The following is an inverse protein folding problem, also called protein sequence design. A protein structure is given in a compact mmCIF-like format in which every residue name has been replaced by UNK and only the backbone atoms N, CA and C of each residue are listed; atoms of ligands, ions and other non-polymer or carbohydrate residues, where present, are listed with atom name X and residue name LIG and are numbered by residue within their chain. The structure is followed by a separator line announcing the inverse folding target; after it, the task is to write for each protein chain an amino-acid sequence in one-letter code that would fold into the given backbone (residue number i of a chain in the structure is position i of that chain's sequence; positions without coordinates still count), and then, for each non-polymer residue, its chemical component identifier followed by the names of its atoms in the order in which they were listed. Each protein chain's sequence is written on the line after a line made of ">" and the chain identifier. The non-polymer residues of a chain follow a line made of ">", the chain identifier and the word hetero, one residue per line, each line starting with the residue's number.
data_IF_077993888410
#
_entry.id   IF_077993888410
#
_cell.length_a   1.000
_cell.length_b   1.000
_cell.length_c   1.000
_cell.angle_alpha   90.00
_cell.angle_beta   90.00
_cell.angle_gamma   90.00
#
_symmetry.space_group_name_H-M   'P 1'
#
loop_
_entity.id
_entity.type
_entity.pdbx_description
1 polymer ?
#
# COMPACT_ATOMS: atom_id res chain seq x y z
N UNK A 1 -9.17 -11.08 9.76
CA UNK A 1 -8.06 -12.11 10.06
C UNK A 1 -8.55 -13.58 9.20
N UNK A 2 -10.30 -13.63 10.07
CA UNK A 2 -10.83 -14.63 8.68
C UNK A 2 -10.53 -14.42 7.03
N UNK A 3 -11.27 -13.32 6.94
CA UNK A 3 -11.34 -12.67 5.89
C UNK A 3 -9.92 -12.77 4.72
N UNK A 4 -8.73 -12.54 5.47
CA UNK A 4 -7.42 -12.65 4.63
C UNK A 4 -7.03 -14.13 5.05
N UNK A 5 -7.32 -14.82 5.58
CA UNK A 5 -7.32 -16.47 6.01
C UNK A 5 -8.18 -16.78 4.64
N UNK A 6 -9.16 -16.43 4.04
CA UNK A 6 -9.96 -16.66 3.22
C UNK A 6 -9.21 -16.48 1.27
N UNK A 7 -8.89 -15.38 1.80
CA UNK A 7 -7.50 -15.00 0.55
C UNK A 7 -6.62 -15.65 0.42
N UNK A 8 -5.94 -15.95 1.14
CA UNK A 8 -4.45 -16.66 1.11
C UNK A 8 -5.19 -18.68 0.59
N UNK A 9 -5.94 -18.51 1.64
CA UNK A 9 -6.56 -20.23 1.07
C UNK A 9 -6.70 -20.10 -0.66
N UNK A 10 -7.72 -19.41 -0.70
CA UNK A 10 -7.91 -19.07 -2.57
C UNK A 10 -6.46 -19.13 -3.47
N UNK A 11 -5.48 -18.46 -3.03
CA UNK A 11 -4.51 -18.66 -3.45
C UNK A 11 -3.45 -19.94 -3.14
N UNK A 12 -3.43 -20.08 -2.33
CA UNK A 12 -2.68 -21.83 -2.15
C UNK A 12 -3.64 -22.95 -2.61
N UNK A 13 -4.41 -22.60 -3.29
CA UNK A 13 -5.22 -23.50 -4.03
C UNK A 13 -4.81 -23.26 -5.87
N UNK A 14 -4.21 -22.63 -6.35
CA UNK A 14 -4.62 -22.34 -7.45
C UNK A 14 -3.12 -22.78 -7.56
N UNK A 15 -3.19 -22.97 -9.17
CA UNK A 15 -1.36 -23.78 -9.87
C UNK A 15 -0.15 -23.61 -8.93
N UNK A 16 -0.32 -21.67 -9.38
CA UNK A 16 0.70 -21.23 -9.28
C UNK A 16 0.11 -19.87 -8.27
N UNK A 17 1.22 -20.00 -7.32
CA UNK A 17 1.04 -19.11 -6.08
C UNK A 17 1.65 -17.57 -6.55
N UNK A 18 0.93 -16.56 -6.26
CA UNK A 18 1.75 -15.38 -6.16
C UNK A 18 3.10 -15.30 -5.84
N UNK A 19 4.12 -14.70 -6.40
CA UNK A 19 5.25 -14.20 -6.36
C UNK A 19 5.51 -13.05 -5.08
N UNK A 20 4.43 -12.02 -4.85
CA UNK A 20 4.65 -11.39 -4.06
C UNK A 20 3.45 -10.72 -3.78
N UNK A 21 3.16 -10.97 -2.05
CA UNK A 21 2.04 -10.29 -1.34
C UNK A 21 2.45 -8.82 -0.74
N UNK A 22 1.69 -7.66 -1.22
CA UNK A 22 2.22 -6.29 -0.75
C UNK A 22 1.02 -5.95 -0.19
N UNK A 23 1.06 -5.96 1.38
CA UNK A 23 0.35 -5.78 2.81
C UNK A 23 0.37 -4.18 2.76
N UNK A 24 -0.62 -3.17 2.57
CA UNK A 24 -0.07 -1.89 3.28
C UNK A 24 -1.05 -1.76 4.36
N UNK A 25 -0.12 -1.12 4.99
CA UNK A 25 -0.52 -0.61 6.45
C UNK A 25 -2.20 0.16 6.59
N UNK A 26 -3.07 0.87 7.07
CA UNK A 26 -2.64 0.62 8.68
C UNK A 26 -3.12 -0.42 9.22
N UNK A 27 -2.06 -1.49 9.73
CA UNK A 27 -2.05 -2.49 10.09
C UNK A 27 -2.78 -2.84 11.87
N UNK A 28 -3.57 -1.58 12.43
CA UNK A 28 -4.12 -1.11 13.41
C UNK A 28 -5.07 -0.80 13.17
N UNK A 29 -6.59 -1.18 13.90
CA UNK A 29 -7.89 -0.33 13.32
C UNK A 29 -7.91 1.19 13.96
N UNK A 30 -6.75 1.33 15.17
CA UNK A 30 -6.64 2.56 15.69
C UNK A 30 -5.54 2.77 15.89
N UNK A 31 -5.36 4.19 15.96
CA UNK A 31 -3.83 5.04 15.63
C UNK A 31 -2.79 4.35 17.14
N UNK A 32 -1.53 3.63 16.69
CA UNK A 32 -0.94 2.81 17.65
C UNK A 32 -0.64 4.09 18.63
N UNK A 33 -0.87 4.24 19.98
CA UNK A 33 -0.42 5.25 20.99
C UNK A 33 0.24 4.35 22.14
N UNK A 34 1.03 4.84 23.18
CA UNK A 34 1.48 4.46 24.09
C UNK A 34 0.43 4.48 25.47
N UNK A 35 -0.79 4.92 24.91
CA UNK A 35 -1.90 5.25 26.21
C UNK A 35 -2.39 3.61 26.35
N UNK A 36 -2.64 2.55 25.04
CA UNK A 36 -3.55 1.85 25.19
C UNK A 36 -2.99 0.49 24.84
N UNK A 37 -1.92 0.10 25.22
CA UNK A 37 -0.67 -1.23 24.92
C UNK A 37 -0.61 -1.81 23.48
N UNK A 38 -0.80 -0.66 22.45
CA UNK A 38 -1.33 -1.14 21.32
C UNK A 38 -0.26 -1.54 20.82
N UNK A 39 1.20 -1.36 21.13
CA UNK A 39 2.33 -1.95 20.85
C UNK A 39 2.54 -3.96 20.63
N UNK A 40 1.80 -4.02 22.38
CA UNK A 40 2.18 -5.45 22.75
C UNK A 40 1.03 -6.23 21.78
N UNK A 41 -0.12 -5.21 21.90
CA UNK A 41 -1.44 -5.63 20.55
C UNK A 41 -0.88 -6.10 19.23
N UNK A 42 -0.51 -4.95 18.87
CA UNK A 42 -0.18 -5.42 17.53
C UNK A 42 1.16 -6.36 17.19
N UNK A 43 2.00 -6.87 18.43
CA UNK A 43 3.22 -7.29 18.22
C UNK A 43 2.45 -9.16 18.59
N UNK A 44 1.69 -8.99 18.91
CA UNK A 44 0.25 -9.99 19.26
C UNK A 44 0.12 -10.59 17.90
N UNK A 45 -0.85 -9.32 17.55
CA UNK A 45 -1.74 -9.99 16.06
C UNK A 45 -0.21 -10.08 14.71
N UNK A 46 0.60 -9.54 15.19
CA UNK A 46 1.90 -9.76 13.70
C UNK A 46 2.01 -11.51 14.27
N UNK A 47 2.25 -12.27 15.39
CA UNK A 47 2.83 -13.23 15.99
C UNK A 47 1.48 -14.25 14.95
N UNK A 48 0.11 -13.54 15.23
CA UNK A 48 -0.91 -14.43 14.72
C UNK A 48 -1.00 -14.20 13.18
N UNK A 49 -0.65 -13.43 12.53
CA UNK A 49 -0.42 -13.36 10.99
C UNK A 49 0.37 -13.97 10.79
N UNK A 50 1.62 -14.55 11.12
CA UNK A 50 2.95 -15.03 11.30
C UNK A 50 2.52 -16.59 10.88
N UNK A 51 2.10 -16.68 11.95
CA UNK A 51 1.16 -18.48 12.09
C UNK A 51 0.38 -18.76 11.04
N UNK A 52 -0.72 -17.88 11.12
CA UNK A 52 -1.31 -18.03 9.61
C UNK A 52 -1.02 -18.11 8.27
N UNK A 53 -0.08 -17.47 8.01
CA UNK A 53 0.63 -17.47 6.54
C UNK A 53 2.02 -18.51 7.19
N UNK A 54 2.10 -18.93 8.03
CA UNK A 54 2.89 -19.96 7.88
C UNK A 54 2.29 -21.68 7.88
N UNK A 55 1.46 -21.51 8.01
CA UNK A 55 0.30 -22.79 7.97
C UNK A 55 0.16 -22.98 6.47
N UNK A 56 0.38 -22.34 5.37
CA UNK A 56 0.17 -22.36 4.28
C UNK A 56 1.55 -22.61 3.49
N UNK A 57 2.12 -23.86 3.48
CA UNK A 57 3.70 -24.15 3.31
C UNK A 57 3.89 -23.55 1.18
N UNK A 58 2.84 -23.60 0.95
CA UNK A 58 3.30 -23.02 -0.71
C UNK A 58 3.33 -21.40 -0.90
N UNK A 59 2.41 -21.02 -0.18
CA UNK A 59 2.60 -19.75 0.10
C UNK A 59 4.30 -19.27 1.25
N UNK A 60 4.22 -19.63 1.38
CA UNK A 60 5.73 -19.87 2.72
C UNK A 60 6.52 -19.77 2.10
N UNK A 61 6.85 -20.91 1.20
CA UNK A 61 7.79 -21.57 -0.14
C UNK A 61 7.95 -20.03 -0.62
N UNK A 62 7.13 -20.44 -1.37
CA UNK A 62 7.50 -19.76 -2.69
C UNK A 62 7.00 -17.84 -2.96
N UNK A 63 6.01 -17.71 -2.32
CA UNK A 63 5.99 -15.96 -2.49
C UNK A 63 6.38 -15.14 -1.12
N UNK A 64 7.09 -13.88 -1.68
CA UNK A 64 7.27 -13.08 -0.67
C UNK A 64 6.69 -12.37 -0.34
N UNK A 65 6.22 -11.35 1.14
CA UNK A 65 5.56 -10.65 1.73
C UNK A 65 6.69 -9.15 2.21
N UNK A 66 5.77 -8.46 1.24
CA UNK A 66 6.00 -6.95 1.48
C UNK A 66 5.13 -6.23 2.36
N UNK A 67 5.80 -5.77 3.58
CA UNK A 67 4.80 -5.05 3.99
C UNK A 67 5.23 -3.51 4.54
N UNK A 68 4.39 -2.93 4.21
CA UNK A 68 4.45 -1.27 3.76
C UNK A 68 3.59 -0.07 4.78
N UNK A 69 4.57 0.81 5.66
CA UNK A 69 4.16 1.96 6.12
C UNK A 69 2.36 2.54 5.73
N UNK A 70 1.68 2.54 7.47
CA UNK A 70 0.77 3.33 7.36
C UNK A 70 0.74 4.60 7.52
N UNK A 71 -0.14 5.83 7.37
CA UNK A 71 0.10 7.48 8.01
C UNK A 71 -0.38 6.51 9.58
N UNK A 72 -1.15 5.79 9.73
CA UNK A 72 -1.45 6.36 11.69
C UNK A 72 -0.31 5.26 12.29
N UNK A 73 0.02 4.12 11.36
CA UNK A 73 0.86 3.20 12.39
C UNK A 73 2.48 3.23 13.21
N UNK A 74 2.55 2.70 13.66
CA UNK A 74 3.95 3.03 14.69
C UNK A 74 4.94 3.29 13.72
N UNK A 75 5.44 4.77 14.32
CA UNK A 75 7.08 4.75 13.97
C UNK A 75 6.96 6.86 14.81
N UNK A 76 8.23 6.80 14.18
CA UNK A 76 9.04 8.26 14.99
C UNK A 76 8.12 9.84 14.44
N UNK A 77 7.60 9.56 13.38
CA UNK A 77 6.73 11.38 12.74
C UNK A 77 6.12 10.38 11.85
N UNK A 78 4.95 11.53 11.23
CA UNK A 78 4.19 11.46 10.12
C UNK A 78 4.89 12.21 8.80
N UNK A 79 5.77 12.36 9.05
CA UNK A 79 6.52 13.01 7.71
C UNK A 79 6.90 11.59 6.59
N UNK A 80 6.88 12.28 5.67
CA UNK A 80 7.41 11.64 4.33
C UNK A 80 9.27 11.68 4.32
N UNK A 81 9.85 10.92 3.49
CA UNK A 81 9.77 9.08 3.64
C UNK A 81 9.25 8.38 4.83
N UNK A 82 8.47 7.46 5.43
CA UNK A 82 8.19 7.07 6.58
C UNK A 82 9.17 5.73 6.80
N UNK A 83 9.46 5.90 7.47
CA UNK A 83 10.45 4.40 7.66
C UNK A 83 9.76 3.22 7.83
N UNK A 84 10.48 2.05 7.35
CA UNK A 84 10.13 0.74 8.15
C UNK A 84 9.28 0.36 9.92
N UNK A 85 8.53 -0.50 9.99
CA UNK A 85 8.11 -1.02 11.50
C UNK A 85 9.10 -1.20 12.18
N UNK A 86 9.52 -0.81 13.35
CA UNK A 86 10.10 -1.04 14.46
C UNK A 86 10.60 -2.46 14.63
N UNK A 87 11.72 -3.09 14.60
CA UNK A 87 12.07 -4.69 14.59
C UNK A 87 11.50 -4.67 16.02
N UNK A 88 11.03 -4.44 17.06
CA UNK A 88 10.46 -5.39 17.83
C UNK A 88 8.78 -5.48 17.48
N UNK A 89 8.17 -4.39 17.05
CA UNK A 89 6.76 -5.20 17.03
C UNK A 89 6.86 -6.45 15.59
N UNK A 90 7.90 -6.87 14.62
CA UNK A 90 7.80 -7.48 13.51
C UNK A 90 8.67 -8.61 13.92
N UNK A 91 9.35 -8.93 15.14
CA UNK A 91 10.09 -9.68 15.42
C UNK A 91 8.88 -11.11 15.31
N UNK A 92 7.82 -11.25 15.96
CA UNK A 92 7.42 -12.42 15.84
C UNK A 92 6.51 -12.83 15.05
N UNK A 93 6.06 -11.72 13.85
CA UNK A 93 6.25 -12.50 12.36
C UNK A 93 7.42 -13.15 11.53
N UNK A 94 8.42 -12.44 11.92
CA UNK A 94 9.86 -12.73 11.48
C UNK A 94 10.10 -14.51 11.73
N UNK A 95 9.69 -14.69 13.24
CA UNK A 95 10.12 -16.35 13.30
C UNK A 95 9.11 -17.20 12.58
N UNK A 96 8.23 -16.89 12.32
CA UNK A 96 6.81 -17.45 11.11
C UNK A 96 7.37 -17.50 10.21
N UNK A 97 7.64 -16.28 9.40
CA UNK A 97 8.26 -15.91 8.05
C UNK A 97 9.43 -15.31 8.17
N UNK A 98 10.38 -15.44 7.77
CA UNK A 98 11.67 -15.26 7.57
C UNK A 98 12.22 -14.41 6.33
N UNK A 99 11.42 -14.42 5.38
CA UNK A 99 11.54 -13.80 4.42
C UNK A 99 10.28 -12.73 4.24
N UNK A 100 10.34 -12.42 5.22
CA UNK A 100 9.13 -11.48 5.32
C UNK A 100 9.73 -10.08 4.83
N UNK A 101 9.92 -9.06 4.65
CA UNK A 101 10.22 -7.81 3.66
C UNK A 101 9.50 -6.68 4.48
N UNK A 102 10.06 -5.93 5.48
CA UNK A 102 9.23 -4.83 5.87
C UNK A 102 9.68 -3.54 5.09
N UNK A 103 9.17 -2.47 4.56
CA UNK A 103 10.07 -1.31 3.92
C UNK A 103 9.62 0.30 4.54
N UNK A 104 10.43 0.97 3.63
CA UNK A 104 9.55 2.53 3.81
C UNK A 104 8.14 2.87 2.89
N UNK A 105 7.85 3.88 3.49
CA UNK A 105 6.33 4.12 2.47
C UNK A 105 7.03 5.79 2.09
N UNK A 106 6.64 6.09 0.84
CA UNK A 106 7.01 4.91 -0.51
C UNK A 106 7.45 4.05 -0.52
N UNK A 107 7.56 3.30 -1.20
CA UNK A 107 8.21 2.35 -1.61
C UNK A 107 8.56 1.83 -3.08
N UNK A 108 9.66 1.55 -3.67
CA UNK A 108 9.69 0.83 -5.02
C UNK A 108 10.11 -0.36 -4.94
N UNK A 109 9.62 -1.31 -6.16
CA UNK A 109 9.64 -2.41 -6.46
C UNK A 109 10.29 -2.48 -7.81
N UNK A 110 11.17 -3.16 -8.16
CA UNK A 110 11.57 -3.49 -9.41
C UNK A 110 11.81 -5.09 -9.77
N UNK A 111 10.15 -5.18 -10.90
CA UNK A 111 10.03 -6.32 -11.38
C UNK A 111 10.67 -6.64 -12.33
N UNK A 112 11.76 -7.38 -12.90
CA UNK A 112 12.39 -7.60 -14.51
C UNK A 112 12.91 -5.93 -14.69
N UNK A 113 12.04 -5.51 -16.12
CA UNK A 113 11.93 -4.29 -16.45
C UNK A 113 11.35 -3.13 -16.15
N UNK A 114 9.78 -3.43 -15.24
CA UNK A 114 9.32 -2.82 -14.25
C UNK A 114 9.37 -2.35 -13.18
N UNK A 115 9.10 -0.70 -13.07
CA UNK A 115 9.28 -0.14 -12.04
C UNK A 115 8.11 0.01 -11.47
N UNK A 116 7.58 -0.42 -10.10
CA UNK A 116 6.31 -0.43 -9.29
C UNK A 116 6.53 0.21 -8.45
N UNK A 117 5.75 1.44 -7.77
CA UNK A 117 5.75 2.61 -6.39
C UNK A 117 4.58 2.02 -6.09
N UNK A 118 4.83 1.83 -4.93
CA UNK A 118 3.32 1.49 -4.10
C UNK A 118 3.83 3.28 -3.00
N UNK A 119 2.71 3.18 -2.73
CA UNK A 119 2.60 4.75 -1.68
C UNK A 119 1.08 4.28 -1.16
N UNK A 120 1.37 4.29 -0.01
CA UNK A 120 -0.11 4.51 1.39
C UNK A 120 -0.19 5.54 1.99
N UNK A 121 -1.57 6.50 1.29
CA UNK A 121 -1.26 7.62 2.04
C UNK A 121 -2.77 8.08 1.56
N UNK A 122 -3.71 8.98 2.42
CA UNK A 122 -4.77 9.14 2.11
C UNK A 122 -5.10 10.58 1.38
N UNK A 123 -4.42 10.08 0.11
CA UNK A 123 -3.80 11.35 -0.60
C UNK A 123 -5.09 12.31 -1.71
N UNK A 124 -6.21 11.31 -2.29
CA UNK A 124 -7.27 11.71 -2.99
C UNK A 124 -7.62 12.34 -1.58
N UNK A 125 -8.20 12.15 -0.65
CA UNK A 125 -9.05 13.31 0.44
C UNK A 125 -8.14 14.40 0.85
N UNK A 126 -6.52 14.75 1.01
CA UNK A 126 -5.70 15.46 1.45
C UNK A 126 -5.86 16.56 -0.14
N UNK A 127 -5.59 15.59 -0.85
CA UNK A 127 -5.38 16.76 -2.42
C UNK A 127 -6.99 17.43 -2.72
N UNK A 128 -8.74 16.69 -2.56
CA UNK A 128 -9.58 17.31 -2.83
C UNK A 128 -9.59 18.71 -1.66
N UNK A 129 -9.06 18.56 -0.31
CA UNK A 129 -9.17 19.54 0.47
C UNK A 129 -8.17 20.82 0.37
N UNK A 130 -7.32 20.84 -0.54
CA UNK A 130 -6.38 21.63 -0.17
C UNK A 130 -6.48 22.53 -2.27
N UNK A 131 -7.69 21.41 -2.69
CA UNK A 131 -7.63 22.40 -4.49
C UNK A 131 -8.30 23.65 -3.56
N UNK A 132 -7.69 24.81 -4.95
CA UNK A 132 -7.96 26.09 -4.78
C UNK A 132 -9.54 26.56 -5.95
N UNK A 133 -9.73 25.30 -6.70
CA UNK A 133 -10.74 25.64 -7.26
C UNK A 133 -10.96 23.95 -7.72
N UNK A 134 -12.55 23.44 -7.21
CA UNK A 134 -12.62 21.94 -7.59
C UNK A 134 -12.50 22.09 -9.02
N UNK A 135 -12.10 20.52 -9.37
CA UNK A 135 -12.12 20.54 -10.81
C UNK A 135 -13.81 20.53 -11.44
N UNK A 136 -13.95 21.06 -12.56
CA UNK A 136 -14.89 20.81 -13.48
C UNK A 136 -15.24 19.55 -13.80
N UNK A 137 -16.59 19.19 -14.14
CA UNK A 137 -16.73 18.13 -14.34
C UNK A 137 -16.60 17.82 -16.26
N UNK A 138 -16.76 19.05 -16.59
CA UNK A 138 -16.22 18.94 -18.20
C UNK A 138 -14.85 18.22 -18.73
N UNK A 139 -13.74 18.85 -17.53
CA UNK A 139 -12.62 17.89 -17.83
C UNK A 139 -12.52 16.34 -17.63
N UNK A 140 -13.09 16.02 -16.11
CA UNK A 140 -12.93 14.60 -15.54
C UNK A 140 -13.82 14.49 -14.70
N UNK A 141 -14.39 13.30 -14.91
CA UNK A 141 -16.07 12.79 -13.85
C UNK A 141 -15.15 12.94 -12.76
N UNK A 142 -14.42 11.70 -12.72
CA UNK A 142 -13.60 11.02 -11.20
C UNK A 142 -12.86 11.67 -10.79
N UNK A 143 -13.05 12.06 -9.65
CA UNK A 143 -11.73 12.55 -8.76
C UNK A 143 -10.36 11.82 -8.53
N UNK A 144 -10.19 10.29 -9.08
CA UNK A 144 -9.33 9.56 -8.65
C UNK A 144 -8.66 9.37 -10.12
N UNK A 145 -9.03 9.77 -11.27
CA UNK A 145 -8.29 10.31 -12.99
C UNK A 145 -7.74 11.61 -12.53
N UNK A 146 -8.44 12.75 -12.00
CA UNK A 146 -7.57 13.92 -11.99
C UNK A 146 -6.80 13.77 -11.26
N UNK A 147 -6.87 12.67 -9.64
CA UNK A 147 -5.11 12.59 -9.30
C UNK A 147 -4.06 12.24 -9.83
N UNK A 148 -4.68 11.45 -10.58
CA UNK A 148 -3.52 10.34 -11.47
C UNK A 148 -3.05 11.26 -12.61
N UNK A 149 -3.72 12.05 -12.53
CA UNK A 149 -3.19 13.09 -13.83
C UNK A 149 -2.40 14.38 -13.50
N UNK A 150 -2.63 15.06 -12.25
CA UNK A 150 -1.91 15.62 -11.40
C UNK A 150 -0.58 15.16 -11.02
N UNK A 151 -0.76 13.48 -10.04
CA UNK A 151 1.00 13.21 -9.79
C UNK A 151 1.42 13.08 -10.85
N UNK A 152 1.38 12.79 -12.10
CA UNK A 152 2.12 12.36 -13.14
C UNK A 152 2.54 13.28 -13.81
N UNK A 153 1.72 14.58 -13.87
CA UNK A 153 2.63 15.83 -14.61
C UNK A 153 3.22 16.83 -13.48
N UNK A 154 2.90 16.55 -12.33
CA UNK A 154 3.89 17.39 -11.33
C UNK A 154 5.08 16.55 -11.19
N UNK A 155 5.26 14.96 -11.77
CA UNK A 155 6.16 14.18 -11.14
C UNK A 155 6.44 13.74 -10.30
N UNK A 156 5.69 13.73 -9.16
CA UNK A 156 6.07 14.00 -7.68
C UNK A 156 4.71 13.07 -6.83
N UNK A 157 5.04 12.40 -5.96
CA UNK A 157 4.00 11.51 -5.53
C UNK A 157 2.76 12.22 -4.45
N UNK A 158 3.52 13.49 -3.64
CA UNK A 158 2.31 13.77 -3.13
C UNK A 158 3.23 15.93 -3.36
N UNK A 159 2.60 16.19 -4.63
CA UNK A 159 2.25 17.73 -4.66
C UNK A 159 1.61 18.53 -3.54
N UNK A 160 1.93 18.36 -2.31
CA UNK A 160 1.32 19.29 -1.02
C UNK A 160 2.08 20.51 -0.68
N UNK A 161 1.50 21.35 -0.40
CA UNK A 161 2.47 21.95 1.00
C UNK A 161 2.83 21.65 1.95
N UNK A 162 4.13 22.09 2.77
CA UNK A 162 4.58 20.94 3.76
C UNK A 162 4.17 21.40 4.96
N UNK A 163 2.30 22.06 5.09
CA UNK A 163 1.19 22.49 5.96
C UNK A 163 0.48 21.38 5.72
N UNK A 164 0.37 20.98 5.14
CA UNK A 164 -0.58 19.71 4.86
C UNK A 164 0.49 18.24 5.06
N UNK A 165 1.27 18.12 3.98
CA UNK A 165 1.49 16.79 4.40
C UNK A 165 3.48 17.40 4.65
N UNK A 166 4.10 17.22 5.87
CA UNK A 166 5.51 17.33 6.13
C UNK A 166 6.35 15.95 5.40
N UNK A 167 7.27 16.32 4.64
CA UNK A 167 8.44 16.04 3.76
C UNK A 167 9.92 15.98 4.33
N UNK A 168 10.31 15.13 5.09
CA UNK A 168 12.13 15.18 5.50
C UNK A 168 12.99 15.97 4.51
N UNK A 169 13.11 16.94 4.15
CA UNK A 169 13.88 17.66 3.34
C UNK A 169 15.08 16.99 2.31
N UNK A 170 15.51 16.45 3.23
CA UNK A 170 16.63 15.39 2.50
C UNK A 170 16.50 14.45 1.85
N UNK A 171 15.38 14.11 2.11
CA UNK A 171 14.77 12.44 1.53
C UNK A 171 13.37 13.30 0.63
N UNK A 172 13.11 14.15 0.06
CA UNK A 172 12.76 14.70 -1.09
C UNK A 172 12.55 13.98 -2.37
N UNK A 173 13.51 13.67 -2.86
CA UNK A 173 14.04 13.08 -4.03
C UNK A 173 13.58 11.68 -4.10
N UNK A 174 13.18 10.98 -2.94
CA UNK A 174 12.41 9.95 -2.97
C UNK A 174 10.91 9.74 -3.49
N UNK A 175 10.46 10.69 -3.25
CA UNK A 175 8.90 11.37 -3.57
C UNK A 175 8.74 11.00 -5.61
N UNK A 176 9.77 11.75 -6.14
CA UNK A 176 9.98 11.57 -7.24
C UNK A 176 9.62 11.11 -8.34
N UNK A 177 8.64 10.80 -9.29
CA UNK A 177 8.08 10.24 -10.25
C UNK A 177 9.13 9.98 -11.64
N UNK A 178 9.99 10.63 -11.18
CA UNK A 178 10.98 10.47 -12.45
C UNK A 178 11.92 9.96 -12.21
N UNK A 179 12.39 8.82 -13.34
CA UNK A 179 11.89 8.67 -14.43
C UNK A 179 10.39 8.03 -14.14
N UNK A 180 9.59 8.08 -15.05
CA UNK A 180 8.26 7.62 -15.45
C UNK A 180 7.82 6.29 -14.80
N UNK A 181 7.33 5.99 -13.84
CA UNK A 181 7.23 4.24 -13.22
C UNK A 181 6.67 3.48 -14.46
N UNK A 182 6.31 2.56 -14.22
CA UNK A 182 5.38 1.68 -15.46
C UNK A 182 3.85 1.27 -14.34
N UNK A 183 4.13 1.52 -13.30
CA UNK A 183 2.90 1.21 -12.32
C UNK A 183 3.18 2.14 -10.98
N UNK A 184 1.86 2.87 -10.33
CA UNK A 184 1.80 3.33 -9.20
C UNK A 184 0.50 2.83 -8.81
N UNK A 185 0.92 2.33 -7.22
CA UNK A 185 -0.20 1.94 -6.56
C UNK A 185 -0.18 3.00 -5.71
N UNK A 186 -1.40 3.65 -5.52
CA UNK A 186 -2.05 4.42 -4.64
C UNK A 186 -3.17 3.97 -3.48
N UNK A 187 -2.31 3.93 -2.25
CA UNK A 187 -3.49 2.96 -1.44
C UNK A 187 -4.07 4.17 -0.36
N UNK A 188 -4.86 4.23 -0.88
CA UNK A 188 -6.44 4.79 -0.32
C UNK A 188 -7.63 4.26 0.54
N UNK A 189 -7.87 4.95 1.44
CA UNK A 189 -9.92 4.70 2.10
C UNK A 189 -10.39 4.91 0.49
N UNK A 190 -10.53 5.68 -0.33
CA UNK A 190 -11.65 5.78 -1.28
C UNK A 190 -11.42 4.53 -1.84
N UNK A 191 -12.77 4.34 -2.82
CA UNK A 191 -13.04 3.44 -3.87
C UNK A 191 -12.14 2.91 -4.44
N UNK A 192 -11.66 1.52 -4.73
CA UNK A 192 -11.50 0.84 -5.80
C UNK A 192 -11.11 0.80 -6.96
N UNK A 193 -10.17 1.36 -7.81
CA UNK A 193 -10.34 1.90 -9.00
C UNK A 193 -8.73 2.06 -9.48
N UNK A 194 -9.21 1.79 -11.03
CA UNK A 194 -7.50 1.25 -12.12
C UNK A 194 -7.88 2.38 -13.32
N UNK A 195 -6.96 2.90 -14.04
CA UNK A 195 -6.66 3.92 -14.50
C UNK A 195 -5.42 3.73 -14.69
N UNK A 196 -5.77 3.90 -16.74
CA UNK A 196 -4.26 3.61 -17.28
C UNK A 196 -4.07 5.30 -17.80
N UNK A 197 -2.90 5.87 -17.67
CA UNK A 197 -2.66 7.16 -17.78
C UNK A 197 -1.83 7.58 -18.18
N UNK A 198 -1.48 8.32 -19.57
CA UNK A 198 -0.04 8.02 -20.38
C UNK A 198 0.73 6.94 -20.20
N UNK A 199 0.43 5.78 -20.63
CA UNK A 199 1.25 4.70 -20.38
C UNK A 199 1.96 3.94 -19.25
N UNK A 200 1.04 4.38 -18.10
CA UNK A 200 1.48 4.11 -16.54
C UNK A 200 0.09 3.77 -16.69
N UNK A 201 0.16 2.56 -15.42
CA UNK A 201 -0.79 1.98 -14.63
C UNK A 201 -0.92 2.53 -13.30
N UNK A 202 -2.17 2.76 -12.91
CA UNK A 202 -2.51 3.62 -11.59
C UNK A 202 -3.41 2.56 -10.73
N UNK A 203 -3.44 2.44 -10.28
CA UNK A 203 -4.64 1.58 -9.28
C UNK A 203 -4.57 2.13 -7.61
N UNK A 204 -5.76 2.18 -7.19
CA UNK A 204 -5.69 2.33 -5.86
C UNK A 204 -6.83 0.52 -5.20
N UNK A 205 -5.92 -0.03 -4.62
CA UNK A 205 -6.57 -1.71 -4.16
C UNK A 205 -7.72 -1.00 -3.18
N UNK A 206 -8.16 -0.06 -2.44
CA UNK A 206 -8.97 0.22 -1.64
C UNK A 206 -9.02 -0.57 -0.22
N UNK A 207 -9.69 -0.60 0.80
CA UNK A 207 -9.40 -0.36 1.91
C UNK A 207 -10.00 -1.72 2.25
N UNK A 208 -9.26 -3.22 2.38
CA UNK A 208 -9.76 -4.28 3.03
C UNK A 208 -10.20 -4.48 4.31
N UNK A 209 -10.42 -3.52 4.85
CA UNK A 209 -10.97 -3.92 6.54
C UNK A 209 -12.58 -3.37 6.17
N UNK A 210 -12.75 -2.48 5.29
CA UNK A 210 -14.13 -2.24 5.16
C UNK A 210 -14.85 -2.93 4.30
N UNK A 211 -14.34 -2.89 2.76
CA UNK A 211 -15.26 -3.38 1.95
C UNK A 211 -13.99 -4.79 1.48
N UNK A 212 -13.31 -5.27 2.03
CA UNK A 212 -12.69 -6.70 1.61
C UNK A 212 -12.15 -6.66 0.40
N UNK A 213 -11.81 -5.25 0.04
CA UNK A 213 -10.85 -5.23 -1.71
C UNK A 213 -9.55 -5.39 -1.61
N UNK A 214 -9.48 -5.91 -2.72
CA UNK A 214 -8.05 -6.28 -3.17
C UNK A 214 -7.88 -5.93 -4.60
N UNK A 215 -6.52 -6.30 -4.77
CA UNK A 215 -6.00 -5.74 -6.32
C UNK A 215 -4.93 -6.96 -6.72
N UNK A 216 -4.98 -7.66 -7.45
CA UNK A 216 -4.19 -8.84 -8.28
C UNK A 216 -3.40 -8.04 -9.62
N UNK A 217 -2.03 -8.35 -9.71
CA UNK A 217 -1.27 -7.70 -10.80
C UNK A 217 -0.81 -8.48 -11.66
N UNK A 218 -0.70 -8.63 -12.94
CA UNK A 218 0.29 -9.64 -14.09
C UNK A 218 0.81 -8.78 -14.55
N UNK A 219 2.22 -8.80 -14.14
CA UNK A 219 3.56 -7.86 -14.59
C UNK A 219 3.74 -8.44 -15.93
N UNK A 220 3.41 -9.59 -16.39
CA UNK A 220 3.56 -10.17 -18.10
C UNK A 220 2.16 -9.31 -18.95
N UNK A 221 1.25 -9.15 -18.03
CA UNK A 221 0.11 -8.63 -19.21
C UNK A 221 0.11 -7.46 -19.16
N UNK A 222 0.31 -6.50 -18.22
CA UNK A 222 0.43 -5.27 -17.54
C UNK A 222 -1.06 -4.99 -16.92
N UNK A 223 -2.14 -6.13 -16.79
CA UNK A 223 -3.36 -6.35 -16.37
C UNK A 223 -3.38 -5.99 -14.57
N UNK A 224 -4.42 -5.43 -14.45
CA UNK A 224 -5.08 -4.91 -12.69
C UNK A 224 -6.08 -5.96 -12.77
N UNK A 225 -6.74 -6.78 -12.16
CA UNK A 225 -7.47 -7.65 -11.49
C UNK A 225 -8.15 -7.03 -10.43
N UNK A 226 -9.09 -6.45 -10.20
CA UNK A 226 -10.08 -5.66 -9.15
C UNK A 226 -10.75 -6.90 -8.43
N UNK A 227 -10.83 -7.34 -7.07
CA UNK A 227 -10.93 -8.17 -6.89
C UNK A 227 -12.10 -7.75 -5.07
N UNK A 228 -13.39 -8.21 -5.01
CA UNK A 228 -13.74 -7.91 -3.46
C UNK A 228 -13.86 -9.54 -3.11
N UNK A 229 -13.72 -9.80 -1.52
CA UNK A 229 -14.35 -10.78 -1.04
C UNK A 229 -16.11 -10.59 -0.79
N UNK A 230 -16.81 -11.44 -1.06
CA UNK A 230 -18.28 -11.32 -0.78
C UNK A 230 -18.53 -11.73 0.35
N UNK A 231 -19.88 -11.05 0.97
CA UNK A 231 -19.67 -10.79 2.38
C UNK A 231 -19.96 -12.04 3.09
#
# INVERSE_FOLDING_TARGET
>A
MEKLGVVLDGYESVEVVPSLFVLMGNFCSRPCNLAFNSFEELRLQFGKLGEMIASRTRLKEHSRFLFIPGPDDAGPSKALPRCALPKYLIEELQKHIPNAIFVSNPCRVKFYTQEIVFFRQDLLYRMRRSCLIPPTTEETSDPFEHLVATITHQSHLCPLPLTVQPIIWNYDHCLRLYPTPDMIVLADKSEQKAFKYTGITCFNPGSFANDSTFAAYRPCTKEVELSALES
#
